data_IF_799392748334
#
_entry.id   IF_799392748334
#
_cell.length_a   1.000
_cell.length_b   1.000
_cell.length_c   1.000
_cell.angle_alpha   90.00
_cell.angle_beta   90.00
_cell.angle_gamma   90.00
#
_symmetry.space_group_name_H-M   'P 1'
#
loop_
_entity.id
_entity.type
_entity.pdbx_description
1 polymer ?
#
# COMPACT_ATOMS: atom_id res chain seq x y z
N UNK A 1 -2.19 -2.04 -42.66
CA UNK A 1 -3.52 -2.32 -43.25
C UNK A 1 -3.32 -2.00 -45.23
N UNK A 2 -3.72 -2.92 -45.92
CA UNK A 2 -3.68 -2.60 -47.23
C UNK A 2 -4.64 -1.68 -47.86
N UNK A 3 -4.63 -0.65 -48.40
CA UNK A 3 -5.51 0.33 -48.66
C UNK A 3 -5.78 0.49 -50.06
N UNK A 4 -7.04 -0.34 -50.41
CA UNK A 4 -7.38 -0.40 -51.86
C UNK A 4 -8.07 0.60 -52.57
N UNK A 5 -7.29 1.09 -53.23
CA UNK A 5 -7.67 2.85 -53.82
C UNK A 5 -8.97 1.92 -55.12
N UNK A 6 -10.03 2.29 -54.70
CA UNK A 6 -11.05 1.95 -55.86
C UNK A 6 -10.83 2.64 -57.18
N UNK A 7 -10.66 2.36 -57.87
CA UNK A 7 -10.58 3.52 -59.30
C UNK A 7 -11.68 3.09 -59.86
N UNK A 8 -12.68 3.78 -60.15
CA UNK A 8 -13.86 3.79 -60.76
C UNK A 8 -13.78 4.55 -62.36
N UNK A 9 -13.38 3.64 -63.33
CA UNK A 9 -13.47 3.51 -64.51
C UNK A 9 -14.70 3.62 -64.84
N UNK A 10 -15.10 4.92 -65.09
CA UNK A 10 -16.36 4.95 -66.06
C UNK A 10 -16.40 5.18 -67.35
N UNK A 11 -16.34 4.17 -68.14
CA UNK A 11 -16.41 4.11 -69.89
C UNK A 11 -17.67 4.72 -70.06
N UNK A 12 -17.94 5.66 -70.49
CA UNK A 12 -19.01 6.19 -71.23
C UNK A 12 -19.18 5.66 -72.93
N UNK A 13 -19.42 4.67 -73.35
CA UNK A 13 -19.56 4.49 -75.00
C UNK A 13 -20.84 5.57 -74.98
N UNK A 14 -20.22 6.80 -76.22
CA UNK A 14 -21.22 7.92 -76.71
C UNK A 14 -21.15 7.17 -77.73
N UNK A 15 -22.01 6.93 -78.17
CA UNK A 15 -22.98 6.76 -79.55
C UNK A 15 -24.12 7.53 -79.30
N UNK A 16 -23.89 8.42 -80.44
CA UNK A 16 -25.38 9.39 -80.29
C UNK A 16 -26.12 10.52 -79.73
N UNK A 17 -24.78 11.11 -78.89
CA UNK A 17 -25.88 12.22 -77.72
C UNK A 17 -25.23 13.69 -78.99
N UNK A 18 -26.40 14.26 -78.75
CA UNK A 18 -25.93 16.12 -79.46
C UNK A 18 -25.20 17.02 -78.47
N UNK A 19 -25.05 18.43 -79.10
CA UNK A 19 -23.58 18.87 -77.94
C UNK A 19 -23.88 19.53 -76.83
N UNK A 20 -25.45 18.99 -76.41
CA UNK A 20 -26.17 19.90 -75.55
C UNK A 20 -25.80 18.57 -74.26
N UNK A 21 -25.52 17.07 -74.55
CA UNK A 21 -24.80 16.27 -73.92
C UNK A 21 -23.49 16.16 -73.60
N UNK A 22 -22.92 16.71 -74.55
CA UNK A 22 -20.97 16.67 -74.34
C UNK A 22 -20.92 18.26 -73.59
N UNK A 23 -21.84 19.65 -73.49
CA UNK A 23 -21.43 20.38 -72.60
C UNK A 23 -21.90 19.93 -71.04
N UNK A 24 -22.98 18.91 -71.02
CA UNK A 24 -23.15 18.76 -69.55
C UNK A 24 -22.17 17.43 -68.75
N UNK A 25 -21.44 17.13 -69.78
CA UNK A 25 -20.47 16.14 -69.41
C UNK A 25 -19.20 16.90 -69.36
N UNK A 26 -18.69 17.86 -69.52
CA UNK A 26 -17.50 19.11 -69.48
C UNK A 26 -18.13 19.57 -68.14
N UNK A 27 -19.39 20.15 -68.49
CA UNK A 27 -19.25 20.59 -67.08
C UNK A 27 -19.21 19.62 -65.81
N UNK A 28 -20.01 18.43 -65.71
CA UNK A 28 -19.57 17.42 -64.59
C UNK A 28 -18.22 17.08 -63.98
N UNK A 29 -17.83 16.99 -65.61
CA UNK A 29 -16.03 16.62 -65.49
C UNK A 29 -15.13 17.67 -64.66
N UNK A 30 -16.05 19.15 -64.95
CA UNK A 30 -15.24 20.06 -64.44
C UNK A 30 -15.60 20.28 -62.88
N UNK A 31 -16.60 20.29 -62.77
CA UNK A 31 -17.64 19.56 -60.97
C UNK A 31 -16.42 19.01 -60.17
N UNK A 32 -16.52 17.73 -61.11
CA UNK A 32 -15.63 16.08 -60.34
C UNK A 32 -14.00 16.59 -60.07
N UNK A 33 -13.49 17.52 -61.30
CA UNK A 33 -12.22 18.28 -60.55
C UNK A 33 -12.30 18.83 -59.35
N UNK A 34 -13.17 19.80 -59.59
CA UNK A 34 -12.92 20.57 -58.36
C UNK A 34 -13.51 20.16 -57.17
N UNK A 35 -14.96 19.45 -56.77
CA UNK A 35 -14.77 18.03 -55.69
C UNK A 35 -13.59 17.34 -55.28
N UNK A 36 -13.03 17.24 -56.44
CA UNK A 36 -11.40 16.36 -55.74
C UNK A 36 -10.50 17.19 -55.30
N UNK A 37 -10.42 18.19 -55.43
CA UNK A 37 -9.07 19.39 -54.94
C UNK A 37 -9.83 19.68 -53.59
N UNK A 38 -10.96 20.42 -53.67
CA UNK A 38 -11.44 20.46 -51.93
C UNK A 38 -11.27 18.92 -51.24
N UNK A 39 -11.85 18.05 -51.75
CA UNK A 39 -11.58 16.80 -50.79
C UNK A 39 -10.00 16.58 -50.48
N UNK A 40 -8.92 16.99 -51.21
CA UNK A 40 -7.78 16.43 -51.35
C UNK A 40 -6.85 18.08 -49.62
N UNK A 41 -7.81 19.34 -50.02
CA UNK A 41 -7.74 20.16 -49.57
C UNK A 41 -8.04 20.27 -48.18
N UNK A 42 -9.51 19.73 -47.99
CA UNK A 42 -10.11 19.68 -46.50
C UNK A 42 -9.47 18.06 -46.15
N UNK A 43 -8.56 17.15 -46.69
CA UNK A 43 -8.11 16.02 -45.99
C UNK A 43 -6.80 16.71 -45.33
N UNK A 44 -6.07 17.38 -46.01
CA UNK A 44 -4.74 18.41 -45.79
C UNK A 44 -5.10 19.20 -44.50
N UNK A 45 -6.03 19.93 -44.61
CA UNK A 45 -6.73 20.33 -43.06
C UNK A 45 -6.57 19.40 -42.01
N UNK A 46 -7.53 18.77 -42.76
CA UNK A 46 -7.72 17.40 -41.39
C UNK A 46 -6.69 17.09 -40.68
N UNK A 47 -5.79 16.67 -41.34
CA UNK A 47 -4.41 16.26 -41.18
C UNK A 47 -3.38 17.10 -40.51
N UNK A 48 -3.77 18.26 -40.26
CA UNK A 48 -3.19 19.71 -39.77
C UNK A 48 -3.67 20.07 -38.50
N UNK A 49 -5.13 19.52 -38.42
CA UNK A 49 -5.92 19.89 -37.38
C UNK A 49 -5.69 18.81 -36.33
N UNK A 50 -5.16 17.52 -37.20
CA UNK A 50 -5.09 16.26 -36.15
C UNK A 50 -3.41 15.71 -35.59
N UNK A 51 -2.80 16.70 -36.17
CA UNK A 51 -1.67 16.01 -35.75
C UNK A 51 -0.39 17.24 -36.16
N UNK A 52 -1.08 18.26 -36.38
CA UNK A 52 -0.43 19.50 -36.16
C UNK A 52 0.96 19.35 -34.91
N UNK A 53 1.53 20.20 -34.73
CA UNK A 53 2.76 20.09 -33.62
C UNK A 53 2.23 20.72 -32.51
N UNK A 54 1.64 22.14 -32.71
CA UNK A 54 1.27 22.56 -31.53
C UNK A 54 0.04 21.88 -30.66
N UNK A 55 -0.88 21.29 -31.46
CA UNK A 55 -1.73 20.22 -30.90
C UNK A 55 -1.17 18.72 -30.58
N UNK A 56 -0.70 18.00 -31.10
CA UNK A 56 0.05 17.19 -30.18
C UNK A 56 0.81 17.77 -28.82
N UNK A 57 1.63 19.04 -29.44
CA UNK A 57 2.29 19.45 -27.70
C UNK A 57 1.29 19.76 -26.66
N UNK A 58 -0.08 20.08 -27.14
CA UNK A 58 -0.80 20.68 -26.23
C UNK A 58 -1.39 19.41 -25.12
N UNK A 59 -1.91 18.15 -26.05
CA UNK A 59 -2.60 17.19 -25.73
C UNK A 59 -1.41 16.50 -24.92
N UNK A 60 -0.24 16.45 -25.30
CA UNK A 60 0.84 15.90 -24.28
C UNK A 60 0.60 16.48 -23.30
N UNK A 61 0.92 17.65 -23.06
CA UNK A 61 1.06 19.19 -21.69
C UNK A 61 -0.46 18.46 -20.49
N UNK A 62 -1.33 18.72 -21.46
CA UNK A 62 -3.09 17.84 -20.66
C UNK A 62 -2.59 16.67 -20.28
N UNK A 63 -2.34 15.85 -20.89
CA UNK A 63 -1.96 14.54 -20.42
C UNK A 63 -1.01 14.26 -19.22
N UNK A 64 0.00 15.14 -19.65
CA UNK A 64 1.19 15.38 -18.14
C UNK A 64 0.05 15.93 -17.10
N UNK A 65 -0.52 16.82 -17.08
CA UNK A 65 -1.14 17.49 -16.13
C UNK A 65 -2.45 16.48 -15.23
N UNK A 66 -2.94 15.27 -16.00
CA UNK A 66 -4.00 14.79 -15.66
C UNK A 66 -3.44 13.62 -15.16
N UNK A 67 -1.86 13.73 -15.00
CA UNK A 67 -0.73 12.56 -14.13
C UNK A 67 -0.67 11.19 -15.03
N UNK A 68 -0.91 11.63 -16.52
CA UNK A 68 -1.22 9.89 -17.36
C UNK A 68 0.42 10.65 -18.02
N UNK A 69 1.50 10.46 -17.69
CA UNK A 69 2.89 10.27 -17.91
C UNK A 69 3.03 9.42 -19.14
N UNK A 70 2.42 8.32 -19.31
CA UNK A 70 2.91 7.30 -20.40
C UNK A 70 1.76 7.97 -21.79
N UNK A 71 0.63 8.45 -21.55
CA UNK A 71 -0.02 9.22 -22.88
C UNK A 71 0.85 10.58 -23.27
N UNK A 72 1.45 11.47 -22.18
CA UNK A 72 1.92 12.32 -22.38
C UNK A 72 3.55 11.92 -22.88
N UNK A 73 4.03 10.97 -22.88
CA UNK A 73 5.87 10.46 -22.83
C UNK A 73 5.49 9.98 -24.51
N UNK A 74 4.46 9.27 -25.18
CA UNK A 74 3.97 8.99 -26.48
C UNK A 74 3.46 9.78 -27.31
N UNK A 75 2.65 10.72 -26.95
CA UNK A 75 2.26 11.59 -27.56
C UNK A 75 3.81 13.14 -28.00
N UNK A 76 4.93 12.94 -26.97
CA UNK A 76 5.66 13.87 -27.22
C UNK A 76 6.47 13.19 -27.74
N UNK A 77 6.96 11.69 -28.01
CA UNK A 77 8.12 11.37 -28.78
C UNK A 77 7.55 11.49 -30.35
N UNK A 78 6.10 10.86 -30.26
CA UNK A 78 5.19 11.28 -31.35
C UNK A 78 5.39 12.53 -32.24
N UNK A 79 5.77 13.66 -31.75
CA UNK A 79 5.47 14.98 -32.17
C UNK A 79 7.30 15.16 -32.27
N UNK A 80 8.25 14.53 -31.77
CA UNK A 80 9.32 14.78 -32.21
C UNK A 80 9.60 13.93 -33.22
N UNK A 81 9.07 12.77 -33.60
CA UNK A 81 9.36 12.02 -34.72
C UNK A 81 8.74 12.52 -36.33
N UNK A 82 7.64 13.01 -35.74
CA UNK A 82 6.99 13.64 -37.36
C UNK A 82 7.61 14.97 -37.35
N UNK A 83 7.45 15.85 -36.61
CA UNK A 83 8.10 17.25 -36.51
C UNK A 83 9.19 17.87 -36.28
N UNK A 84 10.11 17.24 -36.72
CA UNK A 84 11.70 16.94 -35.92
C UNK A 84 12.50 18.77 -35.82
N UNK A 85 11.47 19.42 -37.36
CA UNK A 85 12.52 20.87 -37.53
C UNK A 85 10.98 21.87 -37.07
N UNK A 86 10.68 21.48 -36.27
CA UNK A 86 9.31 22.66 -36.01
C UNK A 86 10.37 22.76 -34.22
N UNK A 87 9.87 24.12 -34.16
CA UNK A 87 9.94 24.80 -32.38
C UNK A 87 9.41 23.69 -31.85
N UNK A 88 8.40 23.07 -31.35
CA UNK A 88 7.33 22.25 -30.96
C UNK A 88 8.44 20.96 -30.13
N UNK A 89 9.18 20.76 -31.31
CA UNK A 89 9.78 19.49 -31.08
C UNK A 89 11.05 19.61 -29.74
N UNK A 90 11.65 20.78 -29.43
CA UNK A 90 12.43 20.88 -28.71
C UNK A 90 12.02 21.20 -27.38
N UNK A 91 10.79 22.01 -27.26
CA UNK A 91 9.77 22.51 -26.35
C UNK A 91 9.58 20.95 -26.03
N UNK A 92 9.06 19.74 -26.72
CA UNK A 92 8.96 18.42 -26.16
C UNK A 92 9.29 17.28 -25.88
N UNK A 93 11.20 17.85 -26.48
CA UNK A 93 12.29 17.19 -25.54
C UNK A 93 12.50 17.23 -24.51
N UNK A 94 12.43 18.54 -24.35
CA UNK A 94 12.70 19.14 -22.51
C UNK A 94 11.90 18.23 -21.77
N UNK A 95 10.24 18.89 -22.56
CA UNK A 95 9.33 17.71 -21.46
C UNK A 95 9.37 16.54 -21.10
N UNK A 96 9.87 15.99 -22.19
CA UNK A 96 10.27 14.44 -21.90
C UNK A 96 11.41 14.10 -21.15
N UNK A 97 12.19 14.84 -21.36
CA UNK A 97 13.21 14.89 -20.02
C UNK A 97 13.13 15.34 -18.90
N UNK A 98 12.16 16.01 -18.40
CA UNK A 98 11.55 16.41 -17.41
C UNK A 98 11.05 15.12 -16.69
N UNK A 99 9.85 14.67 -17.49
CA UNK A 99 8.85 13.35 -16.88
C UNK A 99 10.11 12.28 -16.43
N UNK A 100 10.50 11.80 -17.32
CA UNK A 100 11.50 10.85 -17.22
C UNK A 100 12.52 11.04 -16.10
N UNK A 101 13.04 12.30 -15.62
CA UNK A 101 13.43 12.63 -14.58
C UNK A 101 13.12 12.36 -13.36
N UNK A 102 11.25 13.08 -13.50
CA UNK A 102 10.73 12.98 -12.24
C UNK A 102 9.84 11.65 -11.73
N UNK A 103 9.72 10.95 -12.57
CA UNK A 103 9.77 9.50 -12.71
C UNK A 103 11.25 8.06 -11.80
N UNK A 104 12.37 8.88 -12.58
CA UNK A 104 13.36 7.91 -12.28
C UNK A 104 13.68 8.22 -10.65
N UNK A 105 13.00 10.03 -10.29
CA UNK A 105 13.29 10.49 -9.16
C UNK A 105 12.52 9.70 -7.98
N UNK A 106 10.88 9.72 -8.40
CA UNK A 106 9.78 8.77 -7.46
C UNK A 106 10.01 7.64 -7.65
N UNK A 107 10.55 7.20 -8.60
CA UNK A 107 11.30 5.42 -7.98
C UNK A 107 12.22 5.21 -7.43
N UNK A 108 13.26 6.05 -7.32
CA UNK A 108 14.75 6.29 -5.93
C UNK A 108 14.18 6.24 -4.98
N UNK A 109 13.14 7.56 -4.60
CA UNK A 109 12.49 7.61 -3.74
C UNK A 109 11.98 6.19 -2.88
N UNK A 110 11.39 5.90 -3.91
CA UNK A 110 10.60 4.72 -3.09
C UNK A 110 10.86 3.54 -3.21
N UNK A 111 12.28 3.01 -3.94
CA UNK A 111 13.17 2.22 -3.15
C UNK A 111 14.01 2.38 -2.22
N UNK A 112 14.52 3.85 -1.43
CA UNK A 112 15.17 4.25 -0.54
C UNK A 112 14.18 4.34 0.73
N UNK A 113 12.95 4.37 0.37
CA UNK A 113 12.02 4.56 1.58
C UNK A 113 12.07 2.67 2.12
N UNK A 114 12.31 1.54 1.34
CA UNK A 114 11.47 0.37 0.69
C UNK A 114 12.87 -0.08 1.58
N UNK A 115 13.98 -0.07 1.31
CA UNK A 115 15.43 -0.49 1.79
C UNK A 115 15.83 -0.06 3.14
N UNK A 116 15.21 1.10 3.61
CA UNK A 116 15.16 1.27 4.79
C UNK A 116 13.95 0.78 5.90
N UNK A 117 13.32 0.18 5.78
CA UNK A 117 12.16 -0.60 6.05
C UNK A 117 12.56 -1.62 6.07
N UNK A 118 13.48 -2.25 5.33
CA UNK A 118 13.83 -3.84 5.48
C UNK A 118 15.08 -3.96 6.01
N UNK A 119 16.00 -2.61 6.26
CA UNK A 119 16.81 -2.50 7.41
C UNK A 119 16.27 -2.20 8.72
N UNK A 120 15.41 -1.89 9.11
CA UNK A 120 15.07 -1.58 10.37
C UNK A 120 14.02 -2.86 11.09
N UNK A 121 13.67 -3.35 9.50
CA UNK A 121 12.51 -5.08 9.97
C UNK A 121 13.73 -5.93 10.32
N UNK A 122 14.83 -6.27 9.64
CA UNK A 122 16.52 -6.59 10.21
C UNK A 122 17.04 -6.27 11.27
N UNK A 123 17.15 -4.90 11.77
CA UNK A 123 17.58 -4.55 13.06
C UNK A 123 16.78 -4.89 14.09
N UNK A 124 15.28 -5.12 13.94
CA UNK A 124 14.35 -5.40 15.05
C UNK A 124 15.05 -6.76 15.19
N UNK A 125 14.68 -7.61 13.91
CA UNK A 125 15.00 -9.11 14.43
C UNK A 125 15.91 -9.30 15.06
N UNK A 126 17.60 -8.70 14.58
CA UNK A 126 18.56 -8.93 15.63
C UNK A 126 18.59 -8.46 16.69
N UNK A 127 17.67 -7.80 17.04
CA UNK A 127 17.23 -7.22 18.52
C UNK A 127 16.87 -8.47 19.20
N UNK A 128 15.80 -8.55 18.48
CA UNK A 128 14.87 -9.52 19.16
C UNK A 128 15.40 -10.78 19.70
N UNK A 129 16.64 -11.66 18.93
CA UNK A 129 16.93 -12.54 20.49
C UNK A 129 17.55 -12.31 21.33
N UNK A 130 17.99 -11.45 21.77
CA UNK A 130 18.77 -10.05 22.97
C UNK A 130 17.51 -10.15 24.13
N UNK A 131 16.85 -10.35 23.58
CA UNK A 131 15.32 -9.59 24.54
C UNK A 131 14.51 -10.79 25.26
N UNK A 132 14.90 -11.75 24.19
CA UNK A 132 14.01 -13.07 24.59
C UNK A 132 14.67 -14.01 25.47
N UNK A 133 13.47 -14.02 26.58
CA UNK A 133 14.25 -15.42 27.62
C UNK A 133 13.78 -17.00 26.93
N UNK A 134 14.68 -17.74 27.41
CA UNK A 134 13.63 -19.07 27.20
C UNK A 134 14.33 -19.80 28.30
N UNK A 135 12.84 -20.35 28.74
CA UNK A 135 13.06 -21.19 29.90
C UNK A 135 12.63 -23.21 29.68
N UNK A 136 13.17 -23.59 29.60
CA UNK A 136 12.79 -25.18 29.22
C UNK A 136 12.23 -25.51 30.21
N UNK A 137 10.86 -26.29 30.26
CA UNK A 137 10.64 -27.63 31.36
C UNK A 137 11.01 -28.82 30.39
N UNK A 138 11.73 -29.41 31.54
CA UNK A 138 12.27 -30.15 30.79
C UNK A 138 11.49 -31.90 31.08
N UNK A 139 11.14 -31.46 31.96
CA UNK A 139 8.95 -32.60 32.25
C UNK A 139 8.48 -32.79 31.06
N UNK A 140 7.78 -31.63 30.39
CA UNK A 140 7.32 -31.64 29.38
C UNK A 140 7.38 -30.63 28.09
N UNK A 141 8.66 -31.17 27.96
CA UNK A 141 9.56 -30.81 26.66
C UNK A 141 9.20 -29.63 26.37
N UNK A 142 8.56 -28.42 26.86
CA UNK A 142 8.37 -27.19 26.35
C UNK A 142 8.95 -26.22 26.99
N UNK A 143 9.85 -25.30 25.73
CA UNK A 143 10.37 -24.23 26.29
C UNK A 143 9.86 -22.58 26.00
N UNK A 144 9.51 -22.53 26.88
CA UNK A 144 8.78 -20.74 27.27
C UNK A 144 9.61 -19.79 26.81
N UNK A 145 9.07 -18.82 25.79
CA UNK A 145 9.99 -17.82 25.09
C UNK A 145 9.08 -16.61 26.31
N UNK A 146 9.41 -15.70 26.47
CA UNK A 146 9.12 -14.18 27.09
C UNK A 146 10.03 -13.32 26.87
N UNK A 147 9.45 -11.87 26.83
CA UNK A 147 10.75 -10.83 26.76
C UNK A 147 11.02 -10.55 28.00
N UNK A 148 12.51 -10.43 27.64
CA UNK A 148 13.32 -10.15 29.48
C UNK A 148 13.03 -8.84 30.32
N UNK A 149 11.91 -7.90 29.70
CA UNK A 149 11.91 -6.53 30.23
C UNK A 149 10.32 -6.93 30.97
N UNK A 150 9.66 -7.88 30.81
CA UNK A 150 8.70 -7.44 31.25
C UNK A 150 9.24 -7.77 33.72
N UNK A 151 8.21 -7.24 33.85
CA UNK A 151 8.84 -6.91 35.76
C UNK A 151 8.24 -8.52 36.13
N UNK A 152 8.37 -8.59 37.22
CA UNK A 152 7.67 -9.65 38.06
C UNK A 152 7.21 -9.23 39.29
N UNK A 153 7.03 -8.38 39.61
CA UNK A 153 6.69 -7.67 40.97
C UNK A 153 5.57 -6.20 40.48
N UNK A 154 5.78 -5.52 39.81
CA UNK A 154 4.43 -4.59 39.16
C UNK A 154 3.40 -5.04 38.50
N UNK A 155 2.48 -4.08 38.10
CA UNK A 155 1.53 -4.17 37.56
C UNK A 155 1.99 -4.19 36.11
N UNK A 156 1.60 -5.16 35.00
CA UNK A 156 2.08 -5.92 33.33
C UNK A 156 1.12 -5.74 32.78
N UNK A 157 1.07 -6.09 31.47
CA UNK A 157 0.70 -6.75 30.59
C UNK A 157 1.90 -7.54 29.60
N UNK A 158 1.50 -8.61 29.48
CA UNK A 158 2.95 -9.31 28.83
C UNK A 158 2.15 -10.47 27.72
N UNK A 159 3.06 -10.90 26.44
CA UNK A 159 2.67 -11.58 25.56
C UNK A 159 4.03 -12.87 25.95
N UNK A 160 3.62 -14.44 25.83
CA UNK A 160 4.30 -15.43 25.84
C UNK A 160 3.93 -16.34 24.90
N UNK A 161 4.83 -17.63 24.52
CA UNK A 161 4.51 -18.96 24.12
C UNK A 161 5.39 -20.01 24.27
N UNK A 162 5.02 -21.12 23.76
CA UNK A 162 5.52 -22.13 24.06
C UNK A 162 6.27 -22.45 22.97
N UNK A 163 7.64 -23.32 22.93
CA UNK A 163 7.99 -24.01 21.38
C UNK A 163 8.16 -25.63 22.03
N UNK A 164 7.52 -26.35 21.13
CA UNK A 164 6.99 -27.61 21.18
C UNK A 164 7.49 -28.63 20.09
N UNK A 165 8.21 -29.62 20.69
CA UNK A 165 8.41 -30.76 19.72
C UNK A 165 10.56 -30.22 19.23
N UNK A 166 11.14 -30.82 18.28
CA UNK A 166 12.16 -31.03 17.68
C UNK A 166 12.29 -29.58 16.96
N UNK A 167 11.33 -29.25 15.94
CA UNK A 167 11.01 -28.32 15.25
C UNK A 167 10.72 -27.08 15.80
N UNK A 168 10.73 -26.96 16.82
CA UNK A 168 10.12 -25.49 17.90
C UNK A 168 9.54 -24.70 17.56
N UNK A 169 8.53 -25.27 16.98
CA UNK A 169 7.12 -24.55 16.35
C UNK A 169 6.35 -23.71 17.69
N UNK A 170 5.83 -22.80 17.65
CA UNK A 170 5.32 -21.79 18.71
C UNK A 170 3.31 -22.45 18.90
N UNK A 171 3.46 -22.98 20.10
CA UNK A 171 1.90 -22.98 20.48
C UNK A 171 1.20 -21.52 20.16
N UNK A 172 0.38 -21.81 20.65
CA UNK A 172 -0.49 -20.44 20.82
C UNK A 172 0.18 -19.46 21.54
N UNK A 173 0.03 -18.21 21.08
CA UNK A 173 0.32 -16.83 21.85
C UNK A 173 -0.70 -16.61 23.11
N UNK A 174 0.03 -16.41 24.22
CA UNK A 174 -0.81 -16.15 25.68
C UNK A 174 -0.55 -14.55 26.09
N UNK A 175 -1.58 -14.22 26.26
CA UNK A 175 -1.76 -13.28 27.02
C UNK A 175 -1.30 -13.07 28.79
N UNK A 176 -0.58 -12.64 29.13
CA UNK A 176 -0.91 -12.54 30.47
C UNK A 176 -0.80 -11.09 31.13
N UNK A 177 -1.76 -10.56 32.08
CA UNK A 177 -2.48 -9.60 32.94
C UNK A 177 -2.22 -9.70 34.49
N UNK A 178 -1.21 -8.76 34.75
CA UNK A 178 -1.03 -9.04 36.07
C UNK A 178 -1.15 -7.41 36.64
N UNK A 179 -2.04 -7.54 37.88
CA UNK A 179 -2.55 -6.55 38.40
C UNK A 179 -1.47 -6.67 39.89
N UNK A 180 -1.23 -5.70 40.52
CA UNK A 180 0.09 -5.51 41.73
C UNK A 180 -0.52 -4.27 42.71
N UNK A 181 -0.54 -4.24 44.06
CA UNK A 181 -0.99 -3.79 44.56
C UNK A 181 -0.26 -3.49 46.21
N UNK A 182 -0.98 -3.26 47.49
CA UNK A 182 -1.23 -3.15 48.51
C UNK A 182 -2.13 -3.37 48.75
N UNK A 183 -2.86 -4.12 48.16
CA UNK A 183 -4.60 -4.19 48.69
C UNK A 183 -5.22 -4.95 47.53
N UNK A 184 -6.03 -5.61 47.31
CA UNK A 184 -6.92 -6.26 46.88
C UNK A 184 -7.90 -5.55 46.02
N UNK A 185 -8.02 -5.11 45.01
CA UNK A 185 -8.80 -5.42 44.02
C UNK A 185 -10.41 -6.10 43.69
N UNK A 186 -9.94 -7.09 43.65
CA UNK A 186 -10.59 -8.67 43.76
C UNK A 186 -10.58 -8.17 41.64
N UNK A 187 -10.01 -8.16 41.14
CA UNK A 187 -10.23 -7.75 39.33
C UNK A 187 -11.30 -9.34 38.80
N UNK A 188 -12.37 -8.84 38.17
CA UNK A 188 -13.22 -9.75 37.59
C UNK A 188 -13.63 -9.29 35.88
N UNK A 189 -12.98 -8.05 35.62
CA UNK A 189 -12.85 -7.79 34.22
C UNK A 189 -11.75 -6.83 33.93
N UNK A 190 -10.98 -6.67 32.29
CA UNK A 190 -10.59 -6.00 32.05
C UNK A 190 -10.24 -5.22 30.39
N UNK A 191 -10.67 -3.82 30.64
CA UNK A 191 -10.61 -2.83 29.42
C UNK A 191 -9.47 -2.04 28.95
N UNK A 192 -9.11 -1.85 28.28
CA UNK A 192 -8.34 -1.41 27.27
C UNK A 192 -8.39 -0.68 26.32
N UNK A 193 -8.01 0.73 26.70
CA UNK A 193 -8.06 1.62 25.75
C UNK A 193 -6.85 2.15 24.88
N UNK A 194 -6.65 1.75 23.62
CA UNK A 194 -5.65 2.30 23.24
C UNK A 194 -6.05 3.16 21.81
N UNK A 195 -5.14 4.08 22.27
CA UNK A 195 -5.58 5.35 21.61
C UNK A 195 -6.75 6.29 21.77
N UNK A 196 -8.14 5.98 20.51
CA UNK A 196 -9.48 5.92 19.98
C UNK A 196 -10.01 4.81 20.30
N UNK A 197 -9.10 3.42 20.78
CA UNK A 197 -10.22 2.49 20.26
C UNK A 197 -10.11 1.75 21.60
N UNK A 198 -11.38 1.42 22.07
CA UNK A 198 -11.18 0.44 23.13
C UNK A 198 -11.73 -1.10 23.11
N UNK A 199 -11.11 -1.98 23.92
CA UNK A 199 -11.39 -3.35 24.28
C UNK A 199 -11.72 -3.55 25.03
N UNK A 200 -13.01 -4.44 25.35
CA UNK A 200 -13.47 -5.23 26.86
C UNK A 200 -12.55 -6.82 26.47
N UNK A 201 -11.93 -6.95 27.56
CA UNK A 201 -11.80 -8.24 27.33
C UNK A 201 -12.54 -9.49 27.97
N UNK A 202 -13.74 -9.04 28.75
CA UNK A 202 -14.67 -9.31 28.96
C UNK A 202 -14.49 -9.84 30.70
N UNK A 203 -15.04 -10.90 31.25
CA UNK A 203 -14.68 -12.15 32.50
C UNK A 203 -13.56 -12.44 32.25
N UNK A 204 -12.67 -12.44 33.05
CA UNK A 204 -11.48 -13.40 33.10
C UNK A 204 -11.37 -14.02 33.80
N UNK A 205 -10.75 -15.05 34.31
CA UNK A 205 -10.60 -15.85 35.91
C UNK A 205 -9.35 -15.53 36.00
N UNK A 206 -8.94 -14.81 37.03
CA UNK A 206 -8.00 -14.25 37.85
C UNK A 206 -7.35 -15.25 39.26
N UNK A 207 -6.22 -15.44 39.24
CA UNK A 207 -5.36 -16.06 39.98
C UNK A 207 -5.21 -14.89 41.19
N UNK A 208 -4.89 -15.27 42.22
CA UNK A 208 -4.43 -13.98 43.35
C UNK A 208 -3.21 -14.70 44.76
N UNK A 209 -2.34 -14.23 44.64
CA UNK A 209 -1.29 -14.12 45.88
C UNK A 209 -1.19 -13.25 46.19
N UNK A 210 -0.42 -13.23 47.72
CA UNK A 210 0.06 -12.44 48.24
C UNK A 210 1.63 -13.13 48.65
N UNK A 211 2.65 -11.80 49.38
CA UNK A 211 4.04 -12.17 49.99
C UNK A 211 4.72 -10.78 50.08
N UNK A 212 6.00 -10.52 50.02
CA UNK A 212 6.67 -9.58 50.48
C UNK A 212 6.52 -8.42 49.41
N UNK A 213 5.67 -7.51 49.40
CA UNK A 213 5.67 -6.23 48.50
C UNK A 213 4.50 -6.54 48.21
N UNK A 214 3.34 -7.02 48.41
CA UNK A 214 2.44 -6.41 48.32
C UNK A 214 1.29 -7.90 47.53
N UNK A 215 0.60 -7.61 46.79
CA UNK A 215 -0.33 -8.34 46.27
C UNK A 215 -0.64 -8.82 44.78
N UNK A 216 -1.42 -9.85 44.38
CA UNK A 216 -0.83 -10.32 43.08
C UNK A 216 -2.15 -10.52 42.72
N UNK A 217 -3.10 -10.05 41.62
CA UNK A 217 -3.72 -10.85 40.82
C UNK A 217 -3.78 -10.72 39.51
N UNK A 218 -3.36 -12.11 38.64
CA UNK A 218 -3.67 -12.42 37.37
C UNK A 218 -4.01 -13.33 36.58
N UNK A 219 -4.20 -13.14 35.43
CA UNK A 219 -4.83 -14.13 34.53
C UNK A 219 -4.08 -14.16 33.10
N UNK A 220 -4.05 -15.42 33.20
CA UNK A 220 -3.11 -15.91 31.70
C UNK A 220 -3.93 -16.38 30.77
N UNK A 221 -3.99 -16.07 29.60
CA UNK A 221 -5.43 -16.58 28.61
C UNK A 221 -4.38 -16.93 27.69
N UNK A 222 -5.08 -17.49 26.43
CA UNK A 222 -4.86 -17.83 25.08
C UNK A 222 -5.28 -16.06 24.28
N UNK A 223 -4.22 -15.74 23.56
CA UNK A 223 -4.50 -14.29 23.12
C UNK A 223 -4.95 -14.61 21.67
N UNK A 224 -6.35 -14.69 21.41
CA UNK A 224 -7.01 -14.84 20.51
C UNK A 224 -7.21 -13.25 19.28
N UNK A 225 -7.16 -12.25 19.85
CA UNK A 225 -7.20 -10.97 19.28
C UNK A 225 -5.93 -10.50 18.89
N UNK A 226 -5.27 -11.10 17.98
CA UNK A 226 -3.92 -10.79 17.41
C UNK A 226 -4.24 -9.05 16.86
N UNK A 227 -5.29 -8.80 16.24
CA UNK A 227 -5.25 -7.22 15.74
C UNK A 227 -5.46 -5.92 17.05
N UNK A 228 -5.93 -6.59 18.22
CA UNK A 228 -6.17 -5.87 19.05
C UNK A 228 -4.67 -5.99 19.87
N UNK A 229 -3.81 -6.38 19.68
CA UNK A 229 -2.19 -6.97 20.46
C UNK A 229 -1.37 -5.68 19.20
N UNK A 230 -1.71 -6.06 17.97
CA UNK A 230 -0.72 -5.23 17.35
C UNK A 230 -1.08 -3.85 17.60
N UNK A 231 -2.80 -3.09 17.40
CA UNK A 231 -2.76 -2.12 17.69
C UNK A 231 -2.59 -1.57 18.86
N UNK A 232 -2.64 -2.37 20.53
CA UNK A 232 -1.80 -1.75 21.31
C UNK A 232 -0.51 -1.65 21.60
N UNK A 233 0.51 -2.35 20.66
CA UNK A 233 1.67 -2.40 20.33
C UNK A 233 1.96 -0.94 19.75
N UNK A 234 1.07 -0.41 18.45
CA UNK A 234 1.49 0.60 18.02
C UNK A 234 0.75 1.92 18.39
N UNK A 235 0.16 2.07 19.60
CA UNK A 235 -0.48 3.03 19.82
C UNK A 235 0.29 3.91 20.85
N UNK A 236 -0.04 5.07 20.37
CA UNK A 236 1.04 6.56 21.68
C UNK A 236 0.75 6.56 22.92
N UNK A 237 -0.81 6.37 23.52
CA UNK A 237 -1.30 6.04 24.43
C UNK A 237 -2.22 4.48 24.85
N UNK A 238 -1.65 3.31 25.76
CA UNK A 238 -2.73 2.35 26.20
C UNK A 238 -2.57 3.15 27.77
N UNK A 239 -3.97 2.88 28.21
CA UNK A 239 -4.33 2.88 29.29
C UNK A 239 -5.39 1.38 29.88
N UNK A 240 -5.06 0.60 30.68
CA UNK A 240 -5.45 -0.52 30.86
C UNK A 240 -6.16 -0.44 32.33
N UNK A 241 -7.88 -0.80 32.45
CA UNK A 241 -8.32 -0.54 33.25
C UNK A 241 -8.73 -1.76 33.71
N UNK A 242 -8.28 -2.37 34.94
CA UNK A 242 -8.62 -3.25 36.21
C UNK A 242 -9.75 -2.65 36.65
N UNK A 243 -11.11 -3.71 36.34
CA UNK A 243 -12.16 -4.10 36.98
C UNK A 243 -12.41 -4.63 37.71
N UNK A 244 -12.77 -4.36 39.41
CA UNK A 244 -12.40 -5.22 40.52
C UNK A 244 -14.01 -5.16 41.10
N UNK A 245 -14.42 -5.79 42.13
CA UNK A 245 -15.46 -5.83 42.38
C UNK A 245 -16.17 -4.85 42.99
N UNK A 246 -15.56 -3.71 43.99
CA UNK A 246 -16.29 -2.31 44.26
C UNK A 246 -15.34 -1.45 43.28
N UNK A 247 -14.28 -1.16 43.00
CA UNK A 247 -13.51 -0.46 42.63
C UNK A 247 -12.67 -0.72 41.09
N UNK A 248 -11.83 0.37 40.69
CA UNK A 248 -11.48 0.03 39.32
C UNK A 248 -9.91 0.79 39.36
N UNK A 249 -8.84 -0.02 38.78
CA UNK A 249 -7.53 0.75 38.83
C UNK A 249 -7.51 0.59 37.33
N UNK A 250 -6.54 2.02 36.98
CA UNK A 250 -5.77 2.58 35.67
C UNK A 250 -4.27 2.21 35.34
N UNK A 251 -4.18 1.39 34.73
CA UNK A 251 -2.77 1.71 34.59
C UNK A 251 -2.74 1.85 32.91
N UNK A 252 -1.47 2.92 33.30
CA UNK A 252 -0.79 2.96 31.44
C UNK A 252 0.24 2.66 31.51
N UNK A 253 0.27 1.18 30.38
CA UNK A 253 0.75 0.48 29.51
C UNK A 253 2.40 1.82 29.27
N UNK A 254 3.29 1.28 30.37
CA UNK A 254 5.02 1.79 29.48
C UNK A 254 5.19 1.70 27.83
N UNK A 255 6.19 2.41 27.72
CA UNK A 255 6.52 2.10 26.02
C UNK A 255 7.25 0.60 25.97
N UNK A 256 8.26 0.28 27.36
CA UNK A 256 8.86 -0.78 27.24
C UNK A 256 8.20 -2.12 27.15
N UNK A 257 7.30 -1.67 27.78
CA UNK A 257 6.16 -2.98 27.61
C UNK A 257 5.22 -3.13 26.52
N UNK A 258 4.84 -2.30 25.55
CA UNK A 258 4.55 -1.98 24.32
C UNK A 258 5.32 -2.38 23.13
N UNK A 259 6.64 -2.13 23.62
CA UNK A 259 7.89 -2.34 22.80
C UNK A 259 7.87 -4.17 22.81
N UNK A 260 8.07 -4.09 24.20
CA UNK A 260 8.09 -5.86 24.48
C UNK A 260 6.65 -6.88 23.46
N UNK A 261 5.73 -6.15 24.25
CA UNK A 261 4.36 -6.76 23.02
C UNK A 261 4.41 -7.01 21.50
N UNK A 262 5.03 -5.80 20.99
CA UNK A 262 5.63 -5.59 19.52
C UNK A 262 6.32 -7.11 18.96
N UNK A 263 7.88 -7.14 19.64
CA UNK A 263 9.03 -8.00 19.94
C UNK A 263 8.36 -9.30 19.85
N UNK A 264 7.31 -9.56 20.84
CA UNK A 264 6.91 -10.93 21.09
C UNK A 264 5.75 -11.16 20.11
N UNK A 265 5.14 -10.45 19.38
CA UNK A 265 3.90 -10.76 18.31
C UNK A 265 5.15 -11.24 17.25
N UNK A 266 6.17 -10.93 16.69
CA UNK A 266 6.89 -10.86 15.78
C UNK A 266 8.30 -12.51 16.11
N UNK A 267 8.50 -12.35 17.38
CA UNK A 267 9.40 -13.81 17.50
C UNK A 267 7.99 -14.91 17.52
N UNK A 268 7.11 -14.93 17.93
CA UNK A 268 5.91 -15.55 17.62
C UNK A 268 5.57 -16.06 16.23
N UNK A 269 5.78 -15.11 15.25
CA UNK A 269 5.40 -15.43 13.89
C UNK A 269 6.51 -15.77 13.24
N UNK A 270 7.50 -15.50 13.68
CA UNK A 270 9.33 -16.02 13.32
C UNK A 270 9.30 -17.51 13.87
N UNK A 271 8.63 -18.31 14.61
CA UNK A 271 8.24 -19.62 14.72
C UNK A 271 7.19 -20.57 14.56
N UNK A 272 6.45 -19.54 13.62
CA UNK A 272 5.51 -20.14 13.00
C UNK A 272 4.46 -19.85 13.45
N UNK A 273 3.95 -19.14 14.37
CA UNK A 273 2.77 -18.44 14.68
C UNK A 273 1.79 -17.73 13.68
N UNK A 274 0.89 -18.30 13.45
CA UNK A 274 -0.15 -18.05 12.47
C UNK A 274 -1.06 -17.09 12.94
N UNK A 275 -1.11 -15.65 12.48
CA UNK A 275 -1.95 -14.80 12.78
C UNK A 275 -3.66 -14.73 12.74
#
# INVERSE_FOLDING_TARGET
>A
MKRTVVTLAVGLALAGCGNADREKADQLQGEVSKLRSEVVALKAELDAEKHGAQRLLARAKDAKAAGDNASAKSGLRGLIARHPEKPEAATAKALLDAIEREEKAAEAERLAVEAKKAEEARAALARLDKNLKKNTDEIKGITWVSHKSIPTLDTYMSLYFGLEGENSRAMPLRLKLQYHSDSWLFVQSVTIKADDQTFQLGSLDFERDNGYGGIWEWSDTVAENKAMLRKIADAKKVTIRFDGRQYYNDFTLPDSQKRAIKEMILAWERYGGKA
#
